data_IF_424971112496
#
_entry.id   IF_424971112496
#
_cell.length_a   1.000
_cell.length_b   1.000
_cell.length_c   1.000
_cell.angle_alpha   90.00
_cell.angle_beta   90.00
_cell.angle_gamma   90.00
#
_symmetry.space_group_name_H-M   'P 1'
#
loop_
_entity.id
_entity.type
_entity.pdbx_description
1 polymer ?
#
# COMPACT_ATOMS: atom_id res chain seq x y z
N UNK A 1 -0.05 32.61 -18.21
CA UNK A 1 -0.96 32.11 -19.22
C UNK A 1 0.30 31.31 -20.05
N UNK A 2 -0.77 30.21 -20.75
CA UNK A 2 0.11 29.72 -21.99
C UNK A 2 -0.32 30.11 -23.09
N UNK A 3 0.43 30.48 -24.36
CA UNK A 3 0.15 30.79 -25.60
C UNK A 3 -0.74 30.20 -26.43
N UNK A 4 -1.40 30.72 -26.64
CA UNK A 4 -3.05 30.06 -27.58
C UNK A 4 -2.67 28.95 -28.90
N UNK A 5 -3.54 28.13 -28.47
CA UNK A 5 -3.53 27.18 -29.67
C UNK A 5 -3.18 27.44 -31.04
N UNK A 6 -3.46 29.13 -31.55
CA UNK A 6 -2.69 29.05 -33.12
C UNK A 6 -1.32 29.77 -32.60
N UNK A 7 -1.14 30.27 -31.63
CA UNK A 7 0.39 30.54 -31.69
C UNK A 7 1.48 29.19 -31.70
N UNK A 8 0.98 28.48 -30.50
CA UNK A 8 1.88 27.35 -30.67
C UNK A 8 1.35 26.54 -31.77
N UNK A 9 0.41 26.16 -32.36
CA UNK A 9 0.24 25.88 -33.70
C UNK A 9 1.43 26.48 -35.03
N UNK A 10 1.38 27.59 -34.74
CA UNK A 10 2.64 28.18 -35.97
C UNK A 10 3.71 28.12 -35.64
N UNK A 11 4.05 27.96 -34.11
CA UNK A 11 5.81 28.03 -33.48
C UNK A 11 6.25 26.65 -33.64
N UNK A 12 4.93 25.56 -33.68
CA UNK A 12 5.88 24.27 -33.90
C UNK A 12 5.57 23.61 -34.68
N UNK A 13 5.04 24.04 -35.94
CA UNK A 13 4.48 23.69 -37.13
C UNK A 13 3.27 22.65 -37.37
N UNK A 14 2.79 22.48 -36.08
CA UNK A 14 1.78 21.58 -36.02
C UNK A 14 0.51 22.15 -35.96
N UNK A 15 -0.82 20.79 -36.59
CA UNK A 15 -1.73 21.38 -36.72
C UNK A 15 -2.41 21.73 -35.39
N UNK A 16 -3.65 22.78 -35.22
CA UNK A 16 -4.54 23.13 -34.59
C UNK A 16 -4.76 22.31 -33.38
N UNK A 17 -5.68 21.24 -34.66
CA UNK A 17 -5.85 20.38 -33.73
C UNK A 17 -5.38 19.19 -32.74
N UNK A 18 -4.04 19.10 -33.24
CA UNK A 18 -2.77 18.38 -32.86
C UNK A 18 -2.73 19.37 -30.73
N UNK A 19 -2.24 20.75 -31.41
CA UNK A 19 -2.13 21.80 -30.09
C UNK A 19 -3.46 21.48 -29.32
N UNK A 20 -5.23 21.35 -29.44
CA UNK A 20 -6.16 21.38 -29.18
C UNK A 20 -6.39 19.37 -28.27
N UNK A 21 -6.14 19.13 -28.66
CA UNK A 21 -5.81 17.42 -28.50
C UNK A 21 -4.97 17.26 -27.31
N UNK A 22 -3.69 18.12 -27.30
CA UNK A 22 -2.74 17.69 -26.14
C UNK A 22 -3.37 18.95 -25.13
N UNK A 23 -3.86 20.21 -25.28
CA UNK A 23 -4.45 20.73 -24.04
C UNK A 23 -5.60 20.12 -23.36
N UNK A 24 -6.29 19.56 -24.34
CA UNK A 24 -7.19 18.87 -23.45
C UNK A 24 -6.75 17.84 -22.59
N UNK A 25 -5.76 16.77 -23.23
CA UNK A 25 -5.00 15.75 -22.06
C UNK A 25 -4.46 16.53 -20.78
N UNK A 26 -3.88 17.77 -20.96
CA UNK A 26 -3.15 18.58 -19.84
C UNK A 26 -4.54 18.86 -19.09
N UNK A 27 -5.49 19.17 -19.50
CA UNK A 27 -6.65 19.31 -18.90
C UNK A 27 -7.18 18.31 -18.03
N UNK A 28 -7.80 17.51 -18.69
CA UNK A 28 -7.82 16.12 -18.31
C UNK A 28 -6.88 16.03 -16.94
N UNK A 29 -5.59 16.36 -17.12
CA UNK A 29 -4.55 15.60 -15.81
C UNK A 29 -4.75 16.94 -15.21
N UNK A 30 -5.61 17.80 -14.93
CA UNK A 30 -5.51 19.16 -13.91
C UNK A 30 -4.12 19.71 -14.29
N UNK A 31 -3.16 19.49 -14.70
CA UNK A 31 -2.28 20.36 -14.99
C UNK A 31 -2.43 22.06 -16.05
N UNK A 32 -3.72 22.24 -16.80
CA UNK A 32 -3.91 23.38 -17.13
C UNK A 32 -6.04 23.65 -17.14
N UNK A 33 -5.97 24.43 -16.79
CA UNK A 33 -7.58 24.97 -17.19
C UNK A 33 -7.31 26.22 -18.56
N UNK A 34 -8.50 26.34 -18.67
CA UNK A 34 -9.33 27.63 -19.52
C UNK A 34 -10.05 28.82 -18.85
N UNK A 35 -10.14 29.78 -19.11
CA UNK A 35 -11.11 31.10 -18.42
C UNK A 35 -11.20 32.10 -20.19
N UNK A 36 -12.92 31.93 -20.10
CA UNK A 36 -13.20 32.96 -21.49
C UNK A 36 -12.38 34.17 -21.00
N UNK A 37 -12.11 34.69 -22.46
CA UNK A 37 -11.10 36.29 -22.15
C UNK A 37 -9.89 35.88 -21.50
N UNK A 38 -9.42 35.06 -21.21
CA UNK A 38 -8.21 34.79 -20.12
C UNK A 38 -7.12 33.97 -20.96
N UNK A 39 -7.85 33.22 -21.47
CA UNK A 39 -7.30 32.17 -22.57
C UNK A 39 -6.87 30.91 -21.19
N UNK A 40 -5.75 29.91 -21.83
CA UNK A 40 -5.20 28.57 -21.26
C UNK A 40 -4.24 28.94 -20.08
N UNK A 41 -4.20 28.47 -18.82
CA UNK A 41 -2.79 28.61 -18.08
C UNK A 41 -2.84 27.64 -16.99
N UNK A 42 -1.97 27.93 -16.76
CA UNK A 42 -0.93 26.35 -15.50
C UNK A 42 -2.03 26.47 -14.88
N UNK A 43 -2.81 25.49 -14.01
CA UNK A 43 -3.31 25.56 -12.22
C UNK A 43 -2.23 25.25 -11.47
N UNK A 44 -2.57 26.51 -10.92
CA UNK A 44 -2.12 26.10 -9.45
C UNK A 44 -2.76 24.78 -8.39
N UNK A 45 -3.66 23.84 -8.81
CA UNK A 45 -4.56 23.38 -8.14
C UNK A 45 -3.23 21.97 -7.64
N UNK A 46 -3.06 22.46 -6.17
CA UNK A 46 -2.19 21.74 -5.22
C UNK A 46 -3.08 20.27 -4.89
N UNK A 47 -2.31 19.22 -5.74
CA UNK A 47 -3.17 18.12 -4.75
C UNK A 47 -2.63 17.19 -3.95
N UNK A 48 -3.58 17.47 -2.95
CA UNK A 48 -3.43 17.12 -1.77
C UNK A 48 -3.53 15.72 -1.31
N UNK A 49 -2.77 14.86 -0.94
CA UNK A 49 -2.70 12.98 -0.81
C UNK A 49 -2.40 13.23 0.48
N UNK A 50 -3.73 12.15 1.14
CA UNK A 50 -3.31 11.68 2.08
C UNK A 50 -2.73 9.97 2.76
N UNK A 51 -1.34 10.42 2.98
CA UNK A 51 -0.85 8.67 3.37
C UNK A 51 -1.19 8.24 4.65
N UNK A 52 -1.89 7.65 4.66
CA UNK A 52 -1.98 6.85 6.42
C UNK A 52 -1.29 5.65 6.52
N UNK A 53 -0.34 5.65 6.97
CA UNK A 53 0.01 4.35 7.52
C UNK A 53 0.12 3.48 8.56
N UNK A 54 0.68 2.61 8.95
CA UNK A 54 0.49 1.73 10.05
C UNK A 54 1.12 2.30 11.34
N UNK A 55 2.56 2.42 11.14
CA UNK A 55 3.49 2.79 12.29
C UNK A 55 5.32 3.13 11.09
N UNK A 56 5.60 3.59 11.88
CA UNK A 56 6.71 4.20 11.25
C UNK A 56 7.67 2.91 11.50
N UNK A 57 8.26 2.57 9.97
CA UNK A 57 9.64 2.17 10.36
C UNK A 57 10.39 2.09 9.02
N UNK A 58 11.82 1.49 8.98
CA UNK A 58 12.65 1.74 8.03
C UNK A 58 12.25 1.65 6.71
N UNK A 59 11.22 0.71 6.75
CA UNK A 59 10.83 0.34 5.18
C UNK A 59 9.46 1.47 4.85
N UNK A 60 8.77 2.03 6.30
CA UNK A 60 7.74 3.15 5.69
C UNK A 60 8.67 4.54 5.53
N UNK A 61 9.77 4.51 5.90
CA UNK A 61 10.15 5.58 5.47
C UNK A 61 10.81 5.48 4.01
N UNK A 62 11.37 4.65 3.74
CA UNK A 62 11.91 3.95 2.31
C UNK A 62 10.55 4.10 0.93
N UNK A 63 9.73 3.74 1.95
CA UNK A 63 8.83 3.58 0.80
C UNK A 63 7.67 4.98 0.72
N UNK A 64 7.89 5.76 1.55
CA UNK A 64 7.26 7.63 1.42
C UNK A 64 8.42 8.12 0.90
N UNK A 65 9.61 8.40 1.19
CA UNK A 65 10.79 8.71 0.36
C UNK A 65 10.69 8.20 -1.52
N UNK A 66 10.43 6.98 -1.76
CA UNK A 66 10.68 6.81 -3.04
C UNK A 66 9.43 7.01 -3.48
N UNK A 67 7.82 7.26 -2.86
CA UNK A 67 6.64 7.68 -3.27
C UNK A 67 6.94 8.54 -3.39
N UNK A 68 7.11 10.13 -2.78
CA UNK A 68 7.23 11.34 -2.82
C UNK A 68 7.94 11.94 -3.90
N UNK A 69 9.24 10.79 -4.13
CA UNK A 69 10.31 11.33 -5.26
C UNK A 69 9.59 11.35 -6.89
N UNK A 70 8.63 10.09 -6.94
CA UNK A 70 7.73 10.12 -7.97
C UNK A 70 6.61 10.62 -7.94
N UNK A 71 6.25 11.65 -7.22
CA UNK A 71 4.97 12.58 -7.06
C UNK A 71 4.96 13.90 -8.08
N UNK A 72 4.54 13.99 -9.28
CA UNK A 72 4.57 15.50 -9.86
C UNK A 72 4.33 16.81 -8.96
N UNK A 73 5.17 18.02 -9.40
CA UNK A 73 5.43 19.10 -8.22
C UNK A 73 4.53 19.70 -7.50
N UNK A 74 3.23 19.40 -8.05
CA UNK A 74 1.70 20.21 -7.58
C UNK A 74 1.06 18.65 -7.02
N UNK A 75 1.93 18.14 -6.50
CA UNK A 75 1.15 17.38 -5.05
C UNK A 75 1.72 17.33 -3.81
N UNK A 76 1.14 17.53 -2.84
CA UNK A 76 1.82 17.70 -1.28
C UNK A 76 1.35 16.25 -0.70
N UNK A 77 2.05 16.09 0.04
CA UNK A 77 1.59 14.91 0.85
C UNK A 77 1.51 15.32 2.61
N UNK A 78 0.09 14.81 3.01
CA UNK A 78 0.39 14.66 4.61
C UNK A 78 0.43 13.05 4.87
N UNK A 79 1.54 13.10 6.03
CA UNK A 79 1.72 11.57 6.05
C UNK A 79 1.57 11.22 7.25
N UNK A 80 0.54 10.35 8.35
CA UNK A 80 0.07 10.14 9.41
C UNK A 80 0.32 8.67 9.83
N UNK A 81 -0.13 8.40 11.06
CA UNK A 81 -0.08 7.37 11.52
C UNK A 81 -0.94 6.92 12.60
N UNK A 82 -1.55 5.73 12.16
CA UNK A 82 -2.39 5.27 13.63
C UNK A 82 -1.99 4.41 13.91
N UNK A 83 -0.36 3.56 14.54
CA UNK A 83 -0.47 2.97 15.61
C UNK A 83 -1.35 2.00 15.65
N UNK A 84 -1.47 0.97 14.95
CA UNK A 84 -2.39 0.11 14.88
C UNK A 84 -3.57 -0.02 16.02
N UNK A 85 -4.32 1.54 16.11
CA UNK A 85 -5.03 1.77 16.70
C UNK A 85 -6.36 2.20 16.01
N UNK A 86 -7.76 1.37 16.27
CA UNK A 86 -8.60 1.57 15.57
C UNK A 86 -9.39 2.95 15.98
N UNK A 87 -9.38 3.64 16.86
CA UNK A 87 -9.79 4.80 17.56
C UNK A 87 -9.26 6.09 16.92
N UNK A 88 -7.68 5.60 16.62
CA UNK A 88 -7.27 6.65 16.25
C UNK A 88 -7.18 6.80 13.97
N UNK A 89 -7.01 5.78 13.69
CA UNK A 89 -7.42 5.31 12.81
C UNK A 89 -9.02 5.87 11.81
N UNK A 90 -10.17 5.16 12.84
CA UNK A 90 -11.72 5.94 12.84
C UNK A 90 -11.65 7.71 12.58
N UNK A 91 -10.69 7.90 13.75
CA UNK A 91 -10.11 9.33 13.78
C UNK A 91 -9.78 10.41 12.48
N UNK A 92 -8.97 9.98 12.44
CA UNK A 92 -8.37 10.53 11.04
C UNK A 92 -8.75 10.61 9.74
N UNK A 93 -9.53 9.23 9.44
CA UNK A 93 -10.16 8.93 8.68
C UNK A 93 -11.65 9.78 8.67
N UNK A 94 -11.92 10.12 9.36
CA UNK A 94 -13.35 10.68 9.52
C UNK A 94 -13.10 12.35 9.47
N UNK A 95 -11.83 12.61 9.99
CA UNK A 95 -11.62 14.15 10.23
C UNK A 95 -11.36 14.31 8.70
N UNK A 96 -10.11 13.98 8.17
CA UNK A 96 -9.30 14.09 7.04
C UNK A 96 -10.63 13.87 5.52
N UNK A 97 -11.67 13.42 5.95
CA UNK A 97 -12.73 13.78 4.79
C UNK A 97 -13.02 14.74 4.12
N UNK A 98 -13.18 14.83 2.82
CA UNK A 98 -13.24 16.00 2.13
C UNK A 98 -12.09 17.10 2.20
N UNK A 99 -10.64 16.82 2.65
CA UNK A 99 -9.91 17.49 2.85
C UNK A 99 -9.05 17.18 1.73
N UNK A 100 -8.92 16.00 1.24
CA UNK A 100 -7.74 15.41 0.04
C UNK A 100 -8.47 15.00 -1.18
N UNK A 101 -7.48 14.94 -2.21
CA UNK A 101 -7.83 14.90 -3.60
C UNK A 101 -7.96 13.20 -3.34
N UNK A 102 -6.96 12.86 -3.11
CA UNK A 102 -6.52 11.29 -2.58
C UNK A 102 -6.08 11.12 -1.53
N UNK A 103 -6.45 9.62 -1.30
CA UNK A 103 -6.24 9.40 -0.01
C UNK A 103 -5.47 7.93 -0.47
N UNK A 104 -4.45 7.45 0.55
CA UNK A 104 -3.75 6.56 0.02
C UNK A 104 -3.45 5.74 1.69
N UNK A 105 -4.08 4.70 2.09
CA UNK A 105 -4.26 4.04 3.35
C UNK A 105 -4.10 2.62 3.49
N UNK A 106 -3.10 2.48 4.35
CA UNK A 106 -3.09 1.02 5.59
C UNK A 106 -3.89 0.84 6.31
N UNK A 107 -4.70 -0.02 6.13
CA UNK A 107 -5.64 -0.59 7.26
C UNK A 107 -5.12 -1.22 8.87
N UNK A 108 -5.61 -0.38 9.75
CA UNK A 108 -5.42 -0.48 11.34
C UNK A 108 -5.41 -2.09 11.68
N UNK A 109 -5.74 -3.08 10.90
CA UNK A 109 -6.03 -4.58 10.94
C UNK A 109 -6.13 -5.29 9.74
N UNK A 110 -5.65 -6.10 9.36
CA UNK A 110 -5.18 -6.79 7.97
C UNK A 110 -6.49 -8.23 8.17
N UNK A 111 -7.60 -8.01 8.66
CA UNK A 111 -8.83 -9.09 8.93
C UNK A 111 -9.75 -8.44 9.13
N UNK A 112 -9.45 -6.83 8.79
CA UNK A 112 -11.30 -6.42 9.45
C UNK A 112 -11.05 -5.03 9.02
N UNK A 113 -12.13 -5.22 7.39
CA UNK A 113 -12.44 -3.41 6.80
C UNK A 113 -12.71 -2.57 7.58
N UNK A 114 -12.70 -1.59 8.12
CA UNK A 114 -12.76 -0.35 8.53
C UNK A 114 -14.23 0.49 7.77
N UNK A 115 -15.42 0.27 8.41
CA UNK A 115 -16.53 0.86 7.88
C UNK A 115 -16.33 2.58 7.66
N UNK A 116 -15.21 2.92 8.31
CA UNK A 116 -15.37 4.50 8.30
C UNK A 116 -14.76 4.78 6.64
N UNK A 117 -14.02 3.91 6.23
CA UNK A 117 -13.76 3.68 4.69
C UNK A 117 -14.44 4.12 3.46
N UNK A 118 -15.86 3.44 3.96
CA UNK A 118 -16.83 3.69 3.03
C UNK A 118 -17.60 5.02 3.01
N UNK A 119 -16.97 6.13 3.79
CA UNK A 119 -17.06 7.46 3.53
C UNK A 119 -16.55 8.30 2.38
N UNK A 120 -15.33 7.27 2.13
CA UNK A 120 -14.17 8.26 1.01
C UNK A 120 -14.59 7.69 -0.19
N UNK A 121 -14.95 8.29 -1.35
CA UNK A 121 -15.72 7.97 -2.48
C UNK A 121 -14.04 6.92 -3.18
N UNK A 122 -14.54 5.72 -3.37
CA UNK A 122 -13.79 4.74 -4.20
C UNK A 122 -12.69 5.21 -5.17
N UNK A 123 -13.01 5.77 -6.12
CA UNK A 123 -11.82 6.81 -6.71
C UNK A 123 -10.65 7.50 -6.52
N UNK A 124 -11.13 7.85 -5.19
CA UNK A 124 -10.10 8.48 -4.85
C UNK A 124 -9.20 7.89 -3.88
N UNK A 125 -9.40 6.30 -3.31
CA UNK A 125 -9.21 5.81 -2.50
C UNK A 125 -8.25 4.84 -2.71
N UNK A 126 -7.10 4.32 -2.50
CA UNK A 126 -6.54 3.40 -2.53
C UNK A 126 -5.56 3.04 -1.39
N UNK A 127 -6.42 1.29 -1.33
CA UNK A 127 -5.81 0.68 -0.01
C UNK A 127 -4.39 0.21 -0.46
N UNK A 128 -3.33 0.56 0.73
CA UNK A 128 -2.18 -0.58 1.01
C UNK A 128 -2.09 -1.53 2.03
N UNK A 129 -1.50 -2.87 1.17
CA UNK A 129 -1.98 -4.01 2.56
C UNK A 129 -1.89 -4.44 3.41
N UNK A 130 -3.51 -4.59 2.49
CA UNK A 130 -5.09 -5.01 3.13
C UNK A 130 -4.98 -6.10 2.75
N UNK A 131 -5.55 -6.68 3.67
CA UNK A 131 -5.54 -8.64 3.66
C UNK A 131 -6.83 -8.82 2.93
N UNK A 132 -7.19 -10.21 3.78
CA UNK A 132 -8.12 -10.96 2.35
C UNK A 132 -9.44 -10.89 2.65
N UNK A 133 -10.09 -9.63 2.65
CA UNK A 133 -11.32 -9.24 2.84
C UNK A 133 -11.74 -8.48 1.32
N UNK A 134 -12.99 -8.57 1.20
CA UNK A 134 -13.12 -8.14 -0.53
C UNK A 134 -12.84 -6.77 -0.41
N UNK A 135 -12.75 -6.77 -1.55
CA UNK A 135 -11.90 -5.12 -2.39
C UNK A 135 -12.45 -4.56 -3.92
N UNK A 136 -13.68 -5.39 -3.91
CA UNK A 136 -13.75 -5.26 -5.65
C UNK A 136 -14.08 -3.91 -5.43
N UNK A 137 -14.83 -2.61 -4.63
CA UNK A 137 -15.12 -1.60 -4.91
C UNK A 137 -13.52 -0.67 -5.16
N UNK A 138 -12.46 -1.57 -5.03
CA UNK A 138 -11.21 -0.21 -4.14
C UNK A 138 -10.19 -0.57 -5.02
N UNK A 139 -9.23 0.10 -5.27
CA UNK A 139 -8.07 0.23 -5.95
C UNK A 139 -7.14 -0.11 -4.85
N UNK A 140 -6.28 -1.55 -5.39
CA UNK A 140 -5.58 -1.64 -4.36
C UNK A 140 -3.89 -1.97 -4.24
N UNK A 141 -3.05 -2.10 -3.53
CA UNK A 141 -1.87 -2.39 -3.32
C UNK A 141 -1.48 -3.60 -2.41
N UNK A 142 -0.83 -4.68 -2.41
CA UNK A 142 -0.82 -5.81 -1.40
C UNK A 142 0.56 -6.27 -1.59
N UNK A 143 1.42 -6.79 -0.65
CA UNK A 143 2.41 -7.45 -0.52
C UNK A 143 1.60 -8.76 -0.91
N UNK A 144 2.32 -9.58 -1.50
CA UNK A 144 2.12 -11.42 -1.57
C UNK A 144 2.71 -12.13 -0.45
N UNK A 145 2.50 -11.85 0.41
CA UNK A 145 2.49 -12.59 1.68
C UNK A 145 2.65 -14.00 2.05
N UNK A 146 1.64 -14.66 1.08
CA UNK A 146 1.21 -15.84 1.41
C UNK A 146 2.47 -16.72 0.45
N UNK A 147 2.19 -16.64 -0.75
CA UNK A 147 2.54 -17.33 -1.94
C UNK A 147 3.86 -16.95 -1.65
N UNK A 148 4.46 -16.11 -1.57
CA UNK A 148 5.86 -15.78 -1.68
C UNK A 148 6.74 -16.78 0.02
N UNK A 149 5.97 -16.48 1.14
CA UNK A 149 6.20 -16.98 1.96
C UNK A 149 6.54 -19.19 2.12
N UNK A 150 5.51 -19.06 1.13
CA UNK A 150 5.48 -20.48 0.44
C UNK A 150 6.44 -21.11 -0.26
N UNK A 151 6.69 -19.77 -1.19
CA UNK A 151 7.92 -20.32 -2.06
C UNK A 151 9.13 -20.30 -1.38
N UNK A 152 9.35 -19.52 -0.20
CA UNK A 152 10.57 -19.31 0.07
C UNK A 152 10.65 -20.90 1.57
N UNK A 153 9.68 -21.21 1.89
CA UNK A 153 9.49 -22.39 2.38
C UNK A 153 9.89 -23.51 1.72
N UNK A 154 9.94 -23.74 0.37
CA UNK A 154 10.24 -24.79 -0.84
C UNK A 154 11.58 -24.76 -1.21
N UNK A 155 12.14 -23.38 -1.31
CA UNK A 155 13.35 -22.91 -1.50
C UNK A 155 14.50 -23.88 -0.45
N UNK A 156 13.63 -23.89 1.42
CA UNK A 156 14.77 -23.74 2.34
C UNK A 156 14.52 -25.51 2.16
N UNK A 157 13.65 -26.19 1.07
CA UNK A 157 12.73 -27.79 1.56
C UNK A 157 14.22 -28.87 2.22
N UNK A 158 15.51 -28.45 1.03
CA UNK A 158 16.58 -29.66 1.40
C UNK A 158 17.27 -29.31 3.26
N UNK A 159 17.43 -28.09 3.16
CA UNK A 159 17.83 -27.42 4.72
C UNK A 159 16.97 -28.26 5.83
N UNK A 160 15.61 -28.04 5.75
CA UNK A 160 14.79 -28.56 6.45
C UNK A 160 14.59 -29.22 7.12
N UNK A 161 14.63 -30.89 5.79
CA UNK A 161 15.28 -32.02 5.98
C UNK A 161 16.20 -32.50 7.14
N UNK A 162 17.16 -31.52 7.56
CA UNK A 162 17.84 -32.02 8.58
C UNK A 162 17.06 -31.89 10.33
N UNK A 163 15.92 -31.32 10.28
CA UNK A 163 15.35 -31.18 11.41
C UNK A 163 13.89 -32.45 11.47
N UNK A 164 13.83 -32.61 12.73
CA UNK A 164 13.06 -33.44 12.80
C UNK A 164 11.27 -33.36 12.84
N UNK A 165 11.55 -31.79 13.25
CA UNK A 165 10.20 -30.82 13.83
C UNK A 165 10.58 -29.59 13.40
N UNK A 166 9.33 -28.52 12.80
CA UNK A 166 9.17 -27.40 12.17
C UNK A 166 8.39 -26.32 13.33
N UNK A 167 8.61 -25.57 13.68
CA UNK A 167 8.13 -24.72 14.36
C UNK A 167 7.90 -23.00 13.63
N UNK A 168 6.86 -22.60 13.58
CA UNK A 168 6.31 -21.65 13.11
C UNK A 168 6.14 -19.98 14.47
N UNK A 169 7.16 -19.69 14.93
CA UNK A 169 6.92 -18.96 15.57
C UNK A 169 6.14 -17.31 15.18
N UNK A 170 4.64 -17.64 16.09
CA UNK A 170 3.55 -16.37 15.40
C UNK A 170 3.10 -16.10 16.80
N UNK A 171 3.98 -15.22 17.42
CA UNK A 171 3.43 -14.12 18.35
C UNK A 171 2.01 -13.94 18.02
N UNK A 172 1.05 -13.71 18.95
CA UNK A 172 -0.18 -13.01 19.13
C UNK A 172 -0.13 -11.62 19.23
N UNK A 173 0.91 -10.45 19.43
CA UNK A 173 1.06 -9.55 19.22
C UNK A 173 1.44 -9.31 17.51
N UNK A 174 1.91 -10.34 16.95
CA UNK A 174 2.24 -10.09 15.34
C UNK A 174 1.58 -9.73 14.66
N UNK A 175 1.56 -8.79 13.95
CA UNK A 175 1.04 -7.69 12.87
C UNK A 175 1.05 -8.24 11.83
N UNK A 176 0.46 -9.41 11.72
CA UNK A 176 1.20 -9.84 10.25
C UNK A 176 -0.38 -11.04 9.53
N UNK A 177 -0.73 -11.38 8.25
CA UNK A 177 -1.83 -12.00 8.04
C UNK A 177 -1.50 -13.40 8.99
N UNK A 178 -2.67 -13.91 9.21
CA UNK A 178 -3.07 -15.40 9.88
C UNK A 178 -3.02 -16.06 8.59
N UNK A 179 -3.10 -15.85 7.20
CA UNK A 179 -2.90 -16.60 6.11
C UNK A 179 -1.75 -17.57 6.12
N UNK A 180 -0.59 -16.73 6.87
CA UNK A 180 0.61 -17.77 6.59
C UNK A 180 0.76 -18.89 7.73
N UNK A 181 -0.27 -18.96 8.43
CA UNK A 181 -0.38 -20.35 9.14
C UNK A 181 -0.53 -21.52 8.38
N UNK A 182 -1.80 -21.20 7.84
CA UNK A 182 -2.25 -22.18 6.85
C UNK A 182 -1.25 -22.68 5.87
N UNK A 183 -0.43 -21.48 5.18
CA UNK A 183 0.71 -21.71 4.14
C UNK A 183 1.91 -22.75 4.39
N UNK A 184 2.35 -21.98 5.86
CA UNK A 184 3.08 -23.43 6.71
C UNK A 184 2.65 -24.69 6.95
N UNK A 185 1.57 -24.94 7.49
CA UNK A 185 0.53 -25.83 7.82
C UNK A 185 0.80 -27.26 6.12
N UNK A 186 -0.15 -25.57 5.31
CA UNK A 186 0.09 -26.35 3.62
C UNK A 186 1.68 -27.07 3.41
N UNK A 187 2.15 -26.31 3.70
CA UNK A 187 3.98 -26.85 3.56
C UNK A 187 4.02 -28.25 4.19
N UNK A 188 4.00 -28.63 4.96
CA UNK A 188 4.13 -29.41 6.33
C UNK A 188 3.75 -30.52 5.64
N UNK A 189 2.07 -30.33 5.48
CA UNK A 189 1.57 -31.62 5.20
C UNK A 189 2.41 -31.99 3.64
N UNK A 190 2.20 -31.14 3.14
CA UNK A 190 2.81 -31.95 1.42
C UNK A 190 3.97 -32.53 1.58
N UNK A 191 5.20 -31.88 2.07
CA UNK A 191 5.86 -32.35 2.40
C UNK A 191 6.50 -33.33 3.79
N UNK A 192 5.73 -33.73 4.44
CA UNK A 192 5.65 -35.05 5.53
C UNK A 192 6.68 -34.24 6.42
N UNK A 193 6.47 -32.91 7.07
CA UNK A 193 7.12 -32.55 7.87
C UNK A 193 6.11 -32.00 8.59
N UNK A 194 7.01 -32.80 10.62
CA UNK A 194 6.03 -32.71 11.73
C UNK A 194 6.45 -31.06 12.16
N UNK A 195 5.10 -30.23 12.54
CA UNK A 195 5.18 -28.82 12.31
C UNK A 195 4.18 -28.70 13.39
N UNK A 196 4.20 -27.56 14.45
CA UNK A 196 3.80 -26.98 15.18
C UNK A 196 3.72 -25.13 15.26
N UNK A 197 2.23 -24.29 15.46
CA UNK A 197 2.41 -23.11 15.41
C UNK A 197 2.60 -23.16 16.39
N UNK A 198 3.62 -21.91 16.85
CA UNK A 198 3.68 -21.55 18.44
C UNK A 198 3.35 -20.06 19.00
N UNK A 199 2.28 -19.61 19.85
CA UNK A 199 1.82 -18.01 19.28
C UNK A 199 2.62 -17.70 21.39
N UNK A 200 2.33 -18.22 21.75
CA UNK A 200 3.69 -18.05 22.98
C UNK A 200 4.96 -18.01 23.47
N UNK A 201 5.70 -17.21 22.75
CA UNK A 201 7.08 -17.29 22.86
C UNK A 201 7.56 -16.40 23.92
N UNK A 202 7.32 -16.39 24.70
CA UNK A 202 8.08 -15.80 25.88
C UNK A 202 8.77 -16.31 27.00
N UNK A 203 7.94 -18.15 27.30
CA UNK A 203 8.77 -19.44 27.46
C UNK A 203 9.38 -19.94 26.68
N UNK A 204 9.67 -19.33 25.50
CA UNK A 204 10.22 -20.74 24.85
C UNK A 204 11.29 -21.30 25.17
N UNK A 205 11.28 -22.66 25.22
CA UNK A 205 12.98 -23.41 25.11
C UNK A 205 13.39 -24.10 24.05
N UNK A 206 14.73 -23.38 22.81
CA UNK A 206 14.94 -24.18 22.31
C UNK A 206 15.96 -25.43 22.28
N UNK A 207 14.92 -26.80 21.14
CA UNK A 207 15.04 -27.69 21.53
C UNK A 207 16.12 -28.02 20.19
N UNK A 208 17.07 -29.12 20.75
CA UNK A 208 17.84 -29.38 19.13
C UNK A 208 17.09 -30.57 17.97
N UNK A 209 17.62 -30.55 17.16
CA UNK A 209 16.45 -30.67 16.23
C UNK A 209 15.26 -29.95 15.35
N UNK A 210 15.10 -29.05 15.77
CA UNK A 210 14.04 -28.38 15.89
C UNK A 210 14.49 -27.42 14.56
N UNK A 211 13.58 -26.77 13.90
CA UNK A 211 14.13 -25.82 12.74
C UNK A 211 12.91 -24.28 13.81
N UNK A 212 12.99 -23.33 13.67
CA UNK A 212 12.36 -22.59 14.51
C UNK A 212 12.19 -21.28 12.97
N UNK A 213 11.15 -20.92 12.69
CA UNK A 213 10.77 -20.64 11.56
C UNK A 213 10.16 -18.97 12.22
N UNK A 214 10.60 -17.88 11.92
CA UNK A 214 10.32 -16.78 12.35
C UNK A 214 9.87 -15.67 11.05
N UNK A 215 8.79 -14.72 11.47
CA UNK A 215 8.93 -13.66 10.33
C UNK A 215 9.39 -12.69 11.06
N UNK A 216 10.10 -12.23 10.81
CA UNK A 216 10.66 -10.90 11.47
C UNK A 216 10.33 -9.33 10.55
N UNK A 217 9.83 -8.59 11.21
CA UNK A 217 9.73 -6.94 10.55
C UNK A 217 11.10 -6.73 11.07
N UNK A 218 11.83 -5.91 9.67
CA UNK A 218 13.02 -5.47 10.21
C UNK A 218 12.66 -4.08 10.42
N UNK A 219 12.90 -3.90 11.55
CA UNK A 219 13.47 -2.37 12.61
C UNK A 219 14.49 -1.42 11.58
#
# INVERSE_FOLDING_TARGET
SLPSINQLSAQYGVSRDTVFKAFLDLRERGLIDSTPGKGYYVTSQVTNVLLLLDQYTPFKEALYNSFVKHLPINYKVDLLFHQYNERLFNTIIRESIGKYNKYIVMNFDNEKFSPALNKINPTKLLLLDFGKFEKEKYSYICQDFDESFYQALHLLRERLKNYHQLVFLFPKSLKHPQSSKEYFTRFCQEQGFLCEVQEDIENLTICKGVAYIAIKQQD
#
